data_IF_877402014596
#
_entry.id   IF_877402014596
#
_cell.length_a   1.000
_cell.length_b   1.000
_cell.length_c   1.000
_cell.angle_alpha   90.00
_cell.angle_beta   90.00
_cell.angle_gamma   90.00
#
_symmetry.space_group_name_H-M   'P 1'
#
loop_
_entity.id
_entity.type
_entity.pdbx_description
1 polymer ?
#
# COMPACT_ATOMS: atom_id res chain seq x y z
N UNK A 1 42.01 -2.46 -70.64
CA UNK A 1 42.50 -1.50 -69.51
C UNK A 1 41.18 -0.54 -69.39
N UNK A 2 40.86 -0.23 -68.23
CA UNK A 2 39.67 0.78 -67.38
C UNK A 2 39.05 1.62 -68.00
N UNK A 3 37.74 1.93 -68.17
CA UNK A 3 36.73 1.51 -66.80
C UNK A 3 35.37 2.56 -67.32
N UNK A 4 34.43 1.45 -66.87
CA UNK A 4 33.28 2.11 -67.44
C UNK A 4 32.11 2.13 -66.04
N UNK A 5 32.44 4.27 -66.04
CA UNK A 5 31.67 4.71 -65.01
C UNK A 5 30.27 4.40 -64.75
N UNK A 6 29.76 2.79 -64.02
CA UNK A 6 28.84 2.60 -63.61
C UNK A 6 28.38 2.95 -62.01
N UNK A 7 28.68 4.35 -61.75
CA UNK A 7 28.20 5.12 -60.57
C UNK A 7 27.55 6.45 -60.04
N UNK A 8 26.94 6.40 -61.47
CA UNK A 8 25.88 7.58 -61.31
C UNK A 8 24.29 7.04 -61.28
N UNK A 9 24.30 5.90 -61.69
CA UNK A 9 22.31 5.87 -61.19
C UNK A 9 22.48 4.43 -59.88
N UNK A 10 23.17 4.32 -58.93
CA UNK A 10 22.94 3.84 -57.80
C UNK A 10 22.84 4.62 -56.46
N UNK A 11 23.67 6.00 -56.91
CA UNK A 11 23.35 6.92 -55.70
C UNK A 11 21.76 7.31 -55.75
N UNK A 12 21.09 7.50 -56.77
CA UNK A 12 20.30 8.25 -56.45
C UNK A 12 18.98 7.05 -56.40
N UNK A 13 19.11 5.66 -56.87
CA UNK A 13 18.47 4.27 -55.80
C UNK A 13 18.28 4.53 -54.67
N UNK A 14 20.11 4.62 -53.65
CA UNK A 14 19.80 4.56 -52.49
C UNK A 14 19.33 5.94 -51.96
N UNK A 15 19.56 7.15 -52.53
CA UNK A 15 18.68 8.22 -51.56
C UNK A 15 16.95 8.25 -51.61
N UNK A 16 16.59 7.36 -53.04
CA UNK A 16 15.01 7.47 -52.45
C UNK A 16 15.03 6.05 -51.83
N UNK A 17 15.82 5.15 -50.95
CA UNK A 17 15.06 4.17 -50.06
C UNK A 17 15.58 4.69 -49.02
N UNK A 18 16.13 5.67 -48.73
CA UNK A 18 16.71 6.41 -47.35
C UNK A 18 15.34 7.37 -47.00
N UNK A 19 14.79 7.81 -47.88
CA UNK A 19 13.33 9.05 -47.44
C UNK A 19 12.35 8.34 -47.25
N UNK A 20 12.19 6.03 -47.29
CA UNK A 20 11.03 6.01 -47.18
C UNK A 20 11.13 5.01 -45.58
N UNK A 21 12.38 5.48 -44.86
CA UNK A 21 12.49 5.06 -43.73
C UNK A 21 12.93 6.37 -42.00
N UNK A 22 12.75 7.02 -42.41
CA UNK A 22 11.63 8.52 -41.67
C UNK A 22 10.34 9.06 -41.95
N UNK A 23 9.61 8.15 -41.15
CA UNK A 23 8.51 8.24 -40.47
C UNK A 23 7.88 7.39 -40.17
N UNK A 24 8.66 7.93 -38.79
CA UNK A 24 8.01 7.83 -37.50
C UNK A 24 7.00 8.94 -37.14
N UNK A 25 6.03 9.27 -37.71
CA UNK A 25 5.36 9.84 -37.50
C UNK A 25 3.87 9.05 -37.32
N UNK A 26 3.29 8.54 -36.56
CA UNK A 26 1.76 8.07 -35.92
C UNK A 26 1.52 6.81 -36.56
N UNK A 27 2.29 5.90 -35.70
CA UNK A 27 1.52 4.36 -35.39
C UNK A 27 0.32 4.42 -34.07
N UNK A 28 0.80 5.45 -33.38
CA UNK A 28 -0.41 6.17 -32.22
C UNK A 28 -1.56 7.31 -32.36
N UNK A 29 -1.58 7.56 -33.78
CA UNK A 29 -1.97 8.48 -33.80
C UNK A 29 -3.32 8.08 -35.39
N UNK A 30 -4.13 7.42 -35.39
CA UNK A 30 -5.39 7.12 -35.97
C UNK A 30 -7.01 6.58 -34.58
N UNK A 31 -6.52 7.34 -33.92
CA UNK A 31 -7.41 7.21 -32.76
C UNK A 31 -9.12 8.12 -33.29
N UNK A 32 -9.79 7.33 -34.52
CA UNK A 32 -11.15 7.44 -34.63
C UNK A 32 -12.05 8.09 -33.65
N UNK A 33 -12.11 9.04 -33.22
CA UNK A 33 -12.57 9.81 -32.01
C UNK A 33 -13.79 9.15 -31.91
N UNK A 34 -14.73 8.98 -32.52
CA UNK A 34 -15.98 8.13 -32.80
C UNK A 34 -15.81 6.22 -32.04
N UNK A 35 -14.55 6.20 -32.48
CA UNK A 35 -14.30 4.36 -31.93
C UNK A 35 -14.91 3.98 -30.42
N UNK A 36 -15.29 4.46 -29.50
CA UNK A 36 -15.71 4.52 -28.24
C UNK A 36 -17.16 4.64 -28.53
N UNK A 37 -18.00 6.06 -29.28
CA UNK A 37 -19.47 5.79 -29.78
C UNK A 37 -19.59 4.73 -30.24
N UNK A 38 -18.89 4.33 -31.49
CA UNK A 38 -19.18 2.94 -32.65
C UNK A 38 -19.26 1.77 -32.05
N UNK A 39 -18.16 1.61 -30.95
CA UNK A 39 -18.26 0.63 -29.70
C UNK A 39 -19.03 0.34 -28.94
N UNK A 40 -19.85 1.28 -28.42
CA UNK A 40 -20.62 1.67 -27.59
C UNK A 40 -21.84 1.27 -28.21
N UNK A 41 -22.27 1.99 -29.77
CA UNK A 41 -23.82 1.26 -30.68
C UNK A 41 -23.77 0.24 -30.77
N UNK A 42 -22.35 0.01 -31.56
CA UNK A 42 -22.21 -1.74 -31.73
C UNK A 42 -22.76 -2.71 -31.02
N UNK A 43 -22.48 -2.49 -29.21
CA UNK A 43 -23.14 -3.41 -28.43
C UNK A 43 -23.48 -2.74 -27.56
N UNK A 44 -24.62 -2.02 -27.77
CA UNK A 44 -25.66 -0.91 -27.01
C UNK A 44 -26.95 -1.64 -26.59
N UNK A 45 -26.78 -3.13 -26.91
CA UNK A 45 -27.90 -3.91 -26.07
C UNK A 45 -28.12 -4.73 -24.88
N UNK A 46 -28.57 -5.72 -24.33
CA UNK A 46 -28.78 -7.09 -23.45
C UNK A 46 -27.01 -7.29 -22.92
N UNK A 47 -26.62 -6.68 -22.03
CA UNK A 47 -25.37 -7.23 -21.03
C UNK A 47 -25.87 -7.71 -20.06
N UNK A 48 -24.96 -9.04 -20.07
CA UNK A 48 -24.93 -10.29 -19.37
C UNK A 48 -23.68 -10.17 -18.62
N UNK A 49 -23.77 -9.78 -16.98
CA UNK A 49 -22.68 -10.19 -15.99
C UNK A 49 -22.17 -11.39 -15.59
N UNK A 50 -21.08 -11.59 -15.90
CA UNK A 50 -20.98 -12.94 -15.22
C UNK A 50 -19.59 -12.84 -14.48
N UNK A 51 -19.20 -13.81 -13.56
CA UNK A 51 -18.01 -14.05 -12.56
C UNK A 51 -17.51 -14.92 -13.03
N UNK A 52 -15.88 -15.00 -13.56
CA UNK A 52 -15.52 -15.81 -14.57
C UNK A 52 -14.96 -16.94 -13.74
N UNK A 53 -14.90 -17.02 -12.29
CA UNK A 53 -14.34 -18.26 -11.20
C UNK A 53 -15.83 -19.24 -10.78
N UNK A 54 -16.80 -18.69 -11.42
CA UNK A 54 -17.93 -18.97 -10.94
C UNK A 54 -18.72 -19.77 -12.38
N UNK A 55 -18.27 -19.45 -13.78
CA UNK A 55 -19.34 -19.69 -14.50
C UNK A 55 -19.00 -20.95 -15.40
N UNK A 56 -18.06 -21.20 -15.68
CA UNK A 56 -17.74 -22.70 -16.22
C UNK A 56 -16.16 -22.87 -16.53
N UNK A 57 -15.86 -23.81 -15.69
CA UNK A 57 -14.62 -24.50 -15.93
C UNK A 57 -14.59 -25.60 -16.81
N UNK A 58 -13.34 -25.42 -18.28
CA UNK A 58 -12.92 -25.89 -19.00
C UNK A 58 -11.55 -27.03 -18.72
N UNK A 59 -11.14 -26.94 -17.22
CA UNK A 59 -9.53 -27.74 -17.40
C UNK A 59 -10.34 -28.47 -16.43
N UNK A 60 -11.12 -28.97 -15.92
CA UNK A 60 -11.43 -29.68 -14.38
C UNK A 60 -10.61 -29.40 -13.31
N UNK A 61 -10.30 -27.68 -13.00
CA UNK A 61 -9.76 -27.76 -11.79
C UNK A 61 -10.78 -27.16 -10.38
N UNK A 62 -11.87 -27.26 -10.99
CA UNK A 62 -12.57 -26.17 -10.20
C UNK A 62 -12.94 -24.76 -10.09
N UNK A 63 -12.41 -24.02 -10.88
CA UNK A 63 -12.24 -22.61 -10.90
C UNK A 63 -12.31 -22.20 -12.74
N UNK A 64 -13.79 -21.70 -12.67
CA UNK A 64 -13.96 -20.93 -13.96
C UNK A 64 -12.94 -20.38 -14.78
N UNK A 65 -12.95 -20.06 -16.39
CA UNK A 65 -12.08 -20.07 -16.85
C UNK A 65 -12.44 -19.38 -18.68
N UNK A 66 -11.52 -18.93 -18.62
CA UNK A 66 -11.99 -17.75 -20.25
C UNK A 66 -12.18 -18.89 -21.08
N UNK A 67 -11.51 -20.37 -21.34
CA UNK A 67 -12.26 -20.74 -22.63
C UNK A 67 -13.26 -21.60 -22.11
N UNK A 68 -13.70 -21.74 -20.96
CA UNK A 68 -15.10 -22.21 -20.12
C UNK A 68 -16.50 -21.10 -20.58
N UNK A 69 -16.20 -20.33 -20.38
CA UNK A 69 -17.09 -19.02 -21.58
C UNK A 69 -17.10 -18.80 -22.82
N UNK A 70 -15.62 -19.31 -23.28
CA UNK A 70 -15.63 -19.30 -24.97
C UNK A 70 -16.38 -20.42 -25.35
N UNK A 71 -16.37 -21.53 -24.48
CA UNK A 71 -17.23 -23.10 -25.13
C UNK A 71 -18.73 -22.61 -24.86
N UNK A 72 -19.12 -21.38 -23.91
CA UNK A 72 -20.36 -21.33 -23.78
C UNK A 72 -21.03 -20.26 -24.54
N UNK A 73 -20.27 -19.41 -25.57
CA UNK A 73 -20.39 -18.20 -26.81
C UNK A 73 -21.91 -18.48 -27.07
N UNK A 74 -22.77 -20.11 -27.62
CA UNK A 74 -23.82 -20.50 -28.12
C UNK A 74 -24.77 -19.99 -26.88
N UNK A 75 -24.53 -20.62 -26.06
CA UNK A 75 -25.55 -20.23 -25.08
C UNK A 75 -25.78 -18.93 -24.87
N UNK A 76 -25.10 -17.76 -24.96
CA UNK A 76 -25.07 -16.23 -24.40
C UNK A 76 -25.88 -15.57 -26.19
N UNK A 77 -24.95 -16.28 -27.10
CA UNK A 77 -26.25 -16.14 -28.62
C UNK A 77 -27.79 -16.44 -28.65
N UNK A 78 -28.19 -17.37 -27.77
CA UNK A 78 -29.46 -18.15 -27.84
C UNK A 78 -30.00 -17.28 -27.12
N UNK A 79 -29.40 -16.85 -25.79
CA UNK A 79 -30.15 -15.02 -24.89
C UNK A 79 -30.30 -14.23 -25.56
N UNK A 80 -29.39 -14.20 -27.16
CA UNK A 80 -29.88 -12.30 -27.79
C UNK A 80 -29.03 -11.52 -27.07
N UNK A 81 -28.18 -11.86 -26.03
CA UNK A 81 -26.70 -10.76 -25.27
C UNK A 81 -26.31 -10.21 -26.74
N UNK A 82 -26.18 -8.98 -26.25
CA UNK A 82 -24.82 -7.70 -27.35
C UNK A 82 -23.55 -7.80 -26.78
N UNK A 83 -23.57 -8.05 -25.33
CA UNK A 83 -22.25 -7.78 -24.28
C UNK A 83 -21.91 -9.21 -23.29
N UNK A 84 -20.73 -9.68 -22.98
CA UNK A 84 -20.32 -9.86 -21.60
C UNK A 84 -19.70 -8.79 -20.67
N UNK A 85 -20.06 -8.52 -19.15
CA UNK A 85 -19.00 -7.78 -18.55
C UNK A 85 -18.71 -8.88 -17.84
N UNK A 86 -17.19 -8.96 -17.66
CA UNK A 86 -16.52 -9.63 -16.84
C UNK A 86 -16.12 -9.21 -15.67
N UNK A 87 -16.32 -10.15 -14.75
CA UNK A 87 -15.01 -9.46 -13.35
C UNK A 87 -14.19 -9.74 -13.41
N UNK A 88 -13.69 -8.85 -12.56
CA UNK A 88 -11.93 -8.34 -12.57
C UNK A 88 -11.29 -9.39 -13.23
N UNK A 89 -10.33 -9.44 -13.80
CA UNK A 89 -9.28 -10.33 -15.14
C UNK A 89 -8.05 -10.31 -14.55
N UNK A 90 -7.71 -9.44 -13.56
CA UNK A 90 -5.88 -9.30 -13.39
C UNK A 90 -5.44 -10.00 -11.90
N UNK A 91 -4.38 -10.34 -11.77
CA UNK A 91 -3.80 -10.99 -10.53
C UNK A 91 -4.27 -10.09 -9.54
N UNK A 92 -5.02 -10.80 -8.09
CA UNK A 92 -5.39 -10.43 -7.14
C UNK A 92 -5.06 -10.78 -5.81
N UNK A 93 -5.58 -10.17 -4.48
CA UNK A 93 -5.19 -11.54 -3.44
C UNK A 93 -6.87 -11.88 -2.92
N UNK A 94 -8.44 -11.65 -3.26
CA UNK A 94 -9.05 -11.93 -3.23
C UNK A 94 -9.77 -13.07 -4.84
N UNK A 95 -10.71 -13.95 -4.26
CA UNK A 95 -11.08 -14.64 -5.13
C UNK A 95 -12.55 -13.78 -5.92
N UNK A 96 -12.68 -12.18 -5.74
CA UNK A 96 -13.57 -11.63 -6.18
C UNK A 96 -13.09 -10.58 -7.24
N UNK A 97 -11.42 -10.44 -6.97
CA UNK A 97 -10.21 -10.01 -7.52
C UNK A 97 -10.43 -8.01 -7.79
N UNK A 98 -11.05 -7.82 -6.86
CA UNK A 98 -11.15 -6.22 -6.95
C UNK A 98 -9.99 -5.71 -5.90
N UNK A 99 -9.09 -6.51 -5.58
CA UNK A 99 -7.94 -6.40 -4.63
C UNK A 99 -6.59 -6.46 -5.57
N UNK A 100 -6.84 -5.51 -6.55
CA UNK A 100 -5.38 -6.12 -8.04
C UNK A 100 -4.42 -5.61 -7.46
N UNK A 101 -3.42 -6.80 -8.14
CA UNK A 101 -1.96 -6.47 -7.86
C UNK A 101 -1.31 -6.11 -8.79
N UNK A 102 -1.76 -6.33 -10.12
CA UNK A 102 -1.11 -5.67 -11.63
C UNK A 102 -1.90 -5.90 -12.84
N UNK A 103 -1.74 -4.35 -13.07
CA UNK A 103 -3.31 -4.07 -13.93
C UNK A 103 -2.45 -4.69 -16.01
N UNK A 104 -1.73 -5.20 -15.96
CA UNK A 104 -1.06 -5.67 -17.09
C UNK A 104 -1.16 -6.90 -17.88
N UNK A 105 -1.44 -7.75 -16.70
CA UNK A 105 -1.68 -9.23 -16.71
C UNK A 105 -2.79 -9.47 -16.50
N UNK A 106 -3.60 -11.13 -16.88
CA UNK A 106 -4.78 -11.88 -16.69
C UNK A 106 -4.03 -12.41 -15.77
N UNK A 107 -5.32 -12.62 -14.37
CA UNK A 107 -4.91 -13.69 -13.67
C UNK A 107 -4.90 -15.06 -14.12
N UNK A 108 -3.67 -15.64 -13.83
CA UNK A 108 -3.31 -17.18 -14.09
C UNK A 108 -4.31 -17.84 -13.73
N UNK A 109 -5.04 -17.79 -12.87
CA UNK A 109 -6.47 -18.90 -12.51
C UNK A 109 -7.22 -18.78 -13.76
N UNK A 110 -7.49 -17.78 -14.46
CA UNK A 110 -8.51 -17.86 -15.82
C UNK A 110 -8.03 -18.17 -16.90
N UNK A 111 -6.69 -18.44 -17.13
CA UNK A 111 -6.09 -18.61 -18.53
C UNK A 111 -5.21 -17.48 -18.32
N UNK A 112 -4.24 -18.00 -19.86
CA UNK A 112 -3.75 -16.89 -20.30
C UNK A 112 -3.93 -15.82 -21.05
N UNK A 113 -2.98 -14.73 -21.59
CA UNK A 113 -3.48 -13.82 -22.71
C UNK A 113 -3.92 -14.29 -23.87
N UNK A 114 -3.24 -15.36 -24.30
CA UNK A 114 -4.08 -16.22 -25.59
C UNK A 114 -5.24 -16.34 -25.38
N UNK A 115 -6.05 -17.10 -24.20
CA UNK A 115 -7.10 -17.81 -23.90
C UNK A 115 -7.91 -16.22 -23.68
N UNK A 116 -7.59 -15.65 -22.88
CA UNK A 116 -8.19 -13.90 -23.24
C UNK A 116 -8.66 -13.40 -24.65
N UNK A 117 -7.56 -13.21 -24.72
CA UNK A 117 -7.61 -13.01 -27.07
C UNK A 117 -9.00 -13.75 -27.68
N UNK A 118 -8.24 -15.10 -27.48
CA UNK A 118 -9.24 -16.41 -28.01
C UNK A 118 -10.41 -16.27 -28.00
N UNK A 119 -11.36 -15.58 -26.70
CA UNK A 119 -12.44 -15.14 -26.29
C UNK A 119 -12.83 -14.37 -26.66
N UNK A 120 -12.22 -13.38 -26.78
CA UNK A 120 -12.59 -12.04 -27.41
C UNK A 120 -13.18 -12.23 -28.87
N UNK A 121 -11.98 -12.84 -29.76
CA UNK A 121 -12.17 -12.81 -31.02
C UNK A 121 -13.02 -14.01 -31.53
N UNK A 122 -13.82 -14.92 -30.25
CA UNK A 122 -14.77 -15.85 -30.59
C UNK A 122 -15.80 -15.49 -30.59
N UNK A 123 -16.48 -14.30 -29.26
CA UNK A 123 -17.13 -13.13 -29.03
C UNK A 123 -17.32 -12.56 -30.08
N UNK A 124 -16.38 -11.85 -30.65
CA UNK A 124 -16.80 -10.45 -31.48
C UNK A 124 -16.94 -11.37 -32.83
N UNK A 125 -16.71 -12.33 -33.44
CA UNK A 125 -17.59 -13.09 -34.19
C UNK A 125 -18.59 -13.70 -34.25
N UNK A 126 -19.26 -13.26 -33.08
CA UNK A 126 -20.89 -13.74 -33.24
C UNK A 126 -21.47 -12.38 -32.74
N UNK A 127 -20.54 -11.30 -32.94
CA UNK A 127 -21.57 -9.90 -32.46
C UNK A 127 -21.82 -9.49 -31.05
N UNK A 128 -20.95 -10.19 -30.06
CA UNK A 128 -20.56 -10.15 -28.93
C UNK A 128 -19.62 -9.14 -28.16
N UNK A 129 -19.83 -8.00 -27.75
CA UNK A 129 -19.33 -7.32 -26.91
C UNK A 129 -18.59 -8.43 -25.65
N UNK A 130 -17.08 -7.28 -25.54
CA UNK A 130 -16.27 -8.09 -23.77
C UNK A 130 -16.13 -6.38 -23.20
N UNK A 131 -16.34 -6.23 -22.20
CA UNK A 131 -16.39 -5.33 -21.22
C UNK A 131 -15.74 -6.05 -20.17
N UNK A 132 -14.64 -5.12 -19.60
CA UNK A 132 -13.51 -5.70 -18.35
C UNK A 132 -14.34 -4.68 -17.29
N UNK A 133 -14.14 -5.69 -15.93
CA UNK A 133 -13.86 -4.57 -14.98
C UNK A 133 -12.40 -3.91 -14.35
N UNK A 134 -12.69 -2.33 -14.64
CA UNK A 134 -11.34 -1.97 -14.19
C UNK A 134 -11.51 -1.06 -13.12
N UNK A 135 -10.63 -1.48 -12.34
CA UNK A 135 -10.93 -1.41 -10.73
C UNK A 135 -9.59 0.23 -10.80
N UNK A 136 -10.50 1.19 -11.08
CA UNK A 136 -9.66 2.44 -10.69
C UNK A 136 -9.23 3.22 -9.52
N UNK A 137 -10.51 2.65 -8.48
CA UNK A 137 -10.23 3.68 -6.89
C UNK A 137 -8.92 3.57 -6.31
N UNK A 138 -8.66 2.12 -5.93
CA UNK A 138 -7.48 1.87 -5.40
C UNK A 138 -6.64 0.69 -6.10
N UNK A 139 -6.19 -0.18 -5.74
CA UNK A 139 -5.21 -1.24 -5.93
C UNK A 139 -5.64 -2.30 -4.71
N UNK A 140 -4.99 -3.31 -4.43
CA UNK A 140 -4.77 -4.30 -3.70
C UNK A 140 -3.17 -3.82 -2.76
N UNK A 141 -3.43 -4.50 -1.38
CA UNK A 141 -2.15 -3.69 -0.21
C UNK A 141 -1.03 -4.86 -0.68
N UNK A 142 -1.12 -6.04 -1.78
CA UNK A 142 0.19 -6.38 -2.07
C UNK A 142 0.42 -6.21 -3.63
N UNK A 143 -0.38 -5.10 -3.70
CA UNK A 143 0.37 -4.76 -5.92
C UNK A 143 1.62 -3.67 -4.84
N UNK A 144 2.56 -4.30 -5.87
CA UNK A 144 3.74 -3.70 -6.11
C UNK A 144 4.28 -2.08 -5.84
N UNK A 145 3.27 -1.41 -6.50
CA UNK A 145 3.38 -0.07 -6.37
C UNK A 145 3.00 0.72 -4.53
N UNK A 146 1.90 -0.25 -4.20
CA UNK A 146 1.68 0.19 -2.62
C UNK A 146 3.11 -0.59 -1.84
N UNK A 147 3.20 -1.39 -1.78
CA UNK A 147 4.36 -1.95 -1.09
C UNK A 147 5.92 -1.16 -1.54
N UNK A 148 6.00 -0.50 -2.27
CA UNK A 148 7.16 0.37 -2.43
C UNK A 148 6.97 1.92 -2.16
N UNK A 149 5.57 2.09 -2.50
CA UNK A 149 5.17 3.56 -1.84
C UNK A 149 4.95 3.10 -0.23
N UNK A 150 4.92 2.26 0.84
CA UNK A 150 4.85 2.41 2.35
C UNK A 150 6.11 1.77 2.90
N UNK A 151 6.89 1.23 1.88
CA UNK A 151 8.23 1.01 2.25
C UNK A 151 9.64 2.10 1.67
N UNK A 152 9.20 3.00 1.07
CA UNK A 152 10.39 4.05 0.58
C UNK A 152 9.69 5.62 0.63
N UNK A 153 9.86 6.73 1.46
CA UNK A 153 9.20 8.01 1.50
C UNK A 153 9.53 8.64 0.38
N UNK A 154 10.59 8.74 -0.42
CA UNK A 154 10.86 8.78 -1.76
C UNK A 154 10.63 7.95 -3.10
N UNK A 155 9.79 6.84 -2.46
CA UNK A 155 9.48 6.23 -3.99
C UNK A 155 8.73 6.95 -4.99
N UNK A 156 8.97 6.99 -5.90
CA UNK A 156 8.13 7.43 -7.46
C UNK A 156 6.20 7.27 -7.26
N UNK A 157 6.14 5.98 -6.36
CA UNK A 157 4.92 5.49 -6.17
C UNK A 157 4.10 6.07 -4.48
N UNK A 158 4.85 7.32 -4.17
CA UNK A 158 4.41 7.78 -3.18
C UNK A 158 3.10 8.55 -3.19
N UNK A 159 2.74 9.21 -4.16
CA UNK A 159 1.87 10.08 -4.23
C UNK A 159 0.34 9.20 -5.23
N UNK A 160 0.76 7.89 -5.51
CA UNK A 160 0.20 7.12 -5.80
C UNK A 160 -1.28 6.48 -4.63
N UNK A 161 -1.01 7.05 -3.46
CA UNK A 161 -1.86 6.42 -2.11
C UNK A 161 -1.75 7.93 -1.41
N UNK A 162 -3.14 8.02 -0.96
CA UNK A 162 -3.11 8.94 0.34
C UNK A 162 -2.76 8.27 1.80
N UNK A 163 -1.51 8.94 1.77
CA UNK A 163 -0.74 8.82 2.95
C UNK A 163 -0.42 9.86 4.29
N UNK A 164 -0.49 9.47 5.54
CA UNK A 164 -0.81 10.48 6.38
C UNK A 164 0.01 10.16 7.94
N UNK A 165 0.71 10.71 8.49
CA UNK A 165 0.80 10.82 10.01
C UNK A 165 -0.37 10.73 11.01
N UNK A 166 -1.33 12.27 10.50
CA UNK A 166 -2.04 12.37 11.10
C UNK A 166 -3.22 12.86 10.22
N UNK A 167 -4.13 11.86 10.07
CA UNK A 167 -5.05 12.18 9.08
C UNK A 167 -6.45 13.26 9.07
N UNK A 168 -6.85 13.40 10.70
CA UNK A 168 -7.51 14.59 10.83
C UNK A 168 -6.94 15.47 10.53
N UNK A 169 -6.00 16.52 10.88
CA UNK A 169 -5.12 17.78 10.24
C UNK A 169 -4.72 17.47 9.21
N UNK A 170 -4.55 16.54 8.55
CA UNK A 170 -4.18 16.84 6.85
C UNK A 170 -5.53 16.88 5.82
N UNK A 171 -6.76 16.17 6.66
CA UNK A 171 -8.14 16.37 5.82
C UNK A 171 -8.86 17.60 6.09
N UNK A 172 -8.78 17.90 7.37
CA UNK A 172 -9.05 19.48 7.92
C UNK A 172 -8.42 20.15 7.45
N UNK A 173 -7.15 20.01 6.86
CA UNK A 173 -6.22 21.48 5.76
C UNK A 173 -6.45 20.75 4.63
N UNK A 174 -7.08 20.09 4.10
CA UNK A 174 -7.80 20.14 2.75
C UNK A 174 -6.31 19.57 1.65
N UNK A 175 -5.22 18.68 2.43
CA UNK A 175 -4.27 18.39 1.68
C UNK A 175 -4.96 17.42 1.08
N UNK A 176 -6.08 16.45 0.61
CA UNK A 176 -6.08 15.25 0.09
C UNK A 176 -7.41 16.01 -0.42
N UNK A 177 -7.25 16.04 -2.14
CA UNK A 177 -8.74 16.65 -2.81
C UNK A 177 -9.90 15.72 -2.59
N UNK A 178 -10.07 14.51 -2.61
CA UNK A 178 -10.70 13.59 -2.80
C UNK A 178 -11.29 13.33 -1.48
N UNK A 179 -10.72 13.75 -0.64
CA UNK A 179 -11.67 14.03 0.95
C UNK A 179 -11.55 14.87 1.70
N UNK A 180 -12.69 15.14 1.91
CA UNK A 180 -13.52 16.32 2.34
C UNK A 180 -13.63 16.24 4.05
N UNK A 181 -14.01 14.96 4.31
CA UNK A 181 -14.12 14.73 5.95
C UNK A 181 -13.65 13.71 6.28
N UNK A 182 -13.34 13.49 7.78
CA UNK A 182 -12.49 12.17 8.40
C UNK A 182 -12.99 10.99 8.59
N UNK A 183 -13.09 10.18 7.98
CA UNK A 183 -13.85 8.69 8.94
C UNK A 183 -12.64 7.68 9.24
N UNK A 184 -12.85 7.42 10.72
CA UNK A 184 -11.98 6.29 11.31
C UNK A 184 -11.75 5.27 10.45
N UNK A 185 -13.35 4.79 10.17
CA UNK A 185 -12.72 3.10 9.08
C UNK A 185 -12.68 3.22 7.89
N UNK A 186 -12.00 4.18 7.42
CA UNK A 186 -11.24 4.53 5.87
C UNK A 186 -9.59 4.63 6.34
N UNK A 187 -9.05 4.62 7.08
CA UNK A 187 -7.97 4.68 7.55
C UNK A 187 -7.35 3.65 8.33
N UNK A 188 -6.03 3.01 7.75
CA UNK A 188 -5.56 1.92 8.04
C UNK A 188 -4.04 1.87 8.23
N UNK A 189 -3.43 1.68 9.68
CA UNK A 189 -2.02 1.41 9.90
C UNK A 189 -1.45 1.01 8.76
N UNK A 190 -0.23 1.31 8.37
CA UNK A 190 0.77 0.82 7.87
C UNK A 190 1.31 -0.57 8.77
N UNK A 191 1.24 -1.05 9.50
CA UNK A 191 2.06 -1.43 10.63
C UNK A 191 3.46 -1.51 10.64
N UNK A 192 4.05 -0.83 10.17
CA UNK A 192 5.18 0.25 9.73
C UNK A 192 5.10 1.79 10.55
N UNK A 193 5.12 2.02 11.66
CA UNK A 193 5.42 3.64 12.44
C UNK A 193 6.44 4.08 11.40
N UNK A 194 6.51 5.13 11.32
CA UNK A 194 7.59 5.96 10.57
C UNK A 194 8.59 5.91 11.93
N UNK A 195 9.85 5.47 11.94
CA UNK A 195 10.72 5.63 12.97
C UNK A 195 10.37 7.10 13.77
N UNK A 196 10.23 6.52 14.89
CA UNK A 196 10.62 8.15 16.12
C UNK A 196 12.28 7.78 15.92
N UNK A 197 12.28 8.84 15.28
CA UNK A 197 13.71 9.08 15.34
C UNK A 197 14.18 10.09 15.91
N UNK A 198 15.00 10.48 17.14
CA UNK A 198 15.14 11.61 17.96
C UNK A 198 15.43 10.68 19.42
N UNK A 199 15.86 12.20 20.06
CA UNK A 199 15.84 11.94 21.65
C UNK A 199 14.94 12.23 22.27
N UNK A 200 14.17 11.59 23.03
CA UNK A 200 13.50 11.68 23.91
C UNK A 200 13.68 11.87 25.95
N UNK A 201 13.43 12.28 26.52
CA UNK A 201 13.53 12.68 27.77
C UNK A 201 12.45 12.02 28.52
N UNK A 202 12.62 11.08 29.36
CA UNK A 202 11.63 10.45 30.27
C UNK A 202 11.98 10.98 31.36
N UNK A 203 10.51 11.64 31.81
CA UNK A 203 10.68 12.01 33.69
C UNK A 203 10.06 11.39 34.60
N UNK A 204 10.22 10.69 35.36
CA UNK A 204 9.75 9.81 36.25
C UNK A 204 9.38 10.81 37.55
N UNK A 205 8.39 10.70 37.92
CA UNK A 205 7.45 11.94 39.44
C UNK A 205 6.73 11.20 40.12
N UNK A 206 6.37 11.47 41.25
CA UNK A 206 5.31 11.51 42.21
C UNK A 206 5.44 9.77 42.75
N UNK A 207 6.72 9.32 42.71
CA UNK A 207 7.17 8.21 43.15
C UNK A 207 6.41 7.28 44.42
N UNK A 208 5.71 6.20 44.41
CA UNK A 208 5.54 5.32 45.11
C UNK A 208 5.35 3.84 44.85
N UNK A 209 5.44 2.57 46.07
CA UNK A 209 5.27 0.84 45.41
C UNK A 209 4.36 0.84 44.52
N UNK A 210 3.33 1.86 44.89
CA UNK A 210 1.75 1.37 43.97
C UNK A 210 1.09 2.42 42.82
N UNK A 211 2.05 3.31 42.61
CA UNK A 211 2.20 4.58 41.42
C UNK A 211 3.47 5.42 41.29
N UNK A 212 3.30 5.45 39.98
CA UNK A 212 4.62 6.81 39.77
C UNK A 212 4.04 7.73 38.41
N UNK A 213 4.38 8.84 37.94
CA UNK A 213 4.40 9.46 36.80
C UNK A 213 5.45 9.68 36.07
N UNK A 214 4.89 9.24 34.64
CA UNK A 214 5.62 9.48 33.60
C UNK A 214 5.63 10.47 32.90
N UNK A 215 6.36 11.18 32.39
CA UNK A 215 6.17 12.39 30.96
C UNK A 215 7.60 11.94 29.97
N UNK A 216 7.05 11.70 28.83
CA UNK A 216 8.12 11.91 27.70
C UNK A 216 7.88 13.06 26.87
N UNK A 217 9.23 13.46 26.59
CA UNK A 217 9.00 14.82 25.64
C UNK A 217 10.19 14.42 24.42
N UNK A 218 10.29 15.46 23.51
CA UNK A 218 11.28 15.28 22.76
C UNK A 218 12.87 16.71 23.06
N UNK A 219 13.84 16.54 23.31
CA UNK A 219 14.62 16.87 23.39
C UNK A 219 16.11 17.07 22.44
N UNK A 220 16.82 17.65 22.56
CA UNK A 220 18.35 18.09 22.12
C UNK A 220 19.78 17.39 23.37
N UNK A 221 19.17 17.25 24.45
CA UNK A 221 19.71 16.53 25.74
C UNK A 221 20.65 15.68 24.76
N UNK A 222 22.07 15.39 26.24
CA UNK A 222 22.99 14.20 25.60
C UNK A 222 22.06 13.15 26.00
N UNK A 223 22.67 11.80 25.46
CA UNK A 223 22.27 10.66 25.93
C UNK A 223 22.45 10.28 27.54
N UNK A 224 22.02 9.90 28.08
CA UNK A 224 22.52 9.97 29.83
C UNK A 224 22.60 8.40 30.48
N UNK A 225 23.70 8.51 30.96
CA UNK A 225 24.60 7.39 32.07
C UNK A 225 23.82 7.82 33.13
N UNK A 226 22.76 7.22 34.07
CA UNK A 226 22.31 7.13 35.10
C UNK A 226 22.79 6.43 36.01
N UNK A 227 23.32 6.26 36.95
CA UNK A 227 22.83 5.46 38.68
C UNK A 227 21.92 5.39 39.51
N UNK A 228 21.14 5.39 39.14
CA UNK A 228 20.09 4.86 39.95
C UNK A 228 19.44 3.51 39.68
N UNK A 229 18.73 3.17 40.92
CA UNK A 229 17.84 1.64 41.44
C UNK A 229 17.50 1.68 39.63
N UNK A 230 16.40 3.07 39.53
CA UNK A 230 15.13 2.61 38.60
C UNK A 230 15.63 2.76 37.08
N UNK A 231 15.41 1.98 36.16
CA UNK A 231 15.70 2.06 34.91
C UNK A 231 14.22 1.93 33.97
N UNK A 232 14.86 2.84 33.04
CA UNK A 232 14.14 2.39 31.62
C UNK A 232 14.44 1.39 30.97
N UNK A 233 13.28 0.49 30.57
CA UNK A 233 13.80 -1.18 29.85
C UNK A 233 12.82 -0.36 28.58
N UNK A 234 13.35 -0.68 27.44
CA UNK A 234 12.48 -0.24 26.09
C UNK A 234 13.23 -1.05 25.08
N UNK A 235 12.82 -0.98 23.94
CA UNK A 235 12.79 -2.15 22.74
C UNK A 235 12.41 -1.19 21.84
N UNK A 236 13.15 -1.45 20.43
CA UNK A 236 12.71 -1.10 19.16
C UNK A 236 13.07 -2.21 17.98
N UNK A 237 12.85 -2.25 16.64
CA UNK A 237 12.92 -3.22 15.88
C UNK A 237 14.48 -3.32 15.83
N UNK A 238 15.46 -2.75 16.35
CA UNK A 238 16.60 -3.64 16.30
C UNK A 238 17.24 -4.64 17.54
N UNK A 239 16.22 -4.45 18.73
CA UNK A 239 16.38 -5.13 19.78
C UNK A 239 15.71 -4.44 20.97
N UNK A 240 15.53 -4.74 22.84
CA UNK A 240 15.64 -4.33 23.94
C UNK A 240 17.21 -3.96 24.59
N UNK A 241 16.92 -2.57 25.06
CA UNK A 241 18.30 -2.15 25.64
C UNK A 241 17.32 -1.53 27.22
N UNK A 242 18.06 -1.18 28.09
CA UNK A 242 18.08 -0.54 29.36
C UNK A 242 18.87 0.44 29.79
N UNK A 243 18.35 1.94 29.95
CA UNK A 243 18.85 2.53 30.40
C UNK A 243 18.71 2.74 32.09
N UNK A 244 19.89 3.37 32.85
CA UNK A 244 19.10 4.21 34.71
C UNK A 244 19.14 5.58 33.99
N UNK A 245 18.05 5.53 35.32
CA UNK A 245 17.81 6.94 35.54
C UNK A 245 18.83 7.78 36.11
N UNK A 246 18.88 9.38 35.79
CA UNK A 246 19.48 9.95 36.39
C UNK A 246 19.04 10.55 37.75
N UNK A 247 19.34 10.65 38.72
CA UNK A 247 18.45 11.49 40.23
C UNK A 247 18.47 12.85 39.76
N UNK A 248 17.44 13.22 39.99
CA UNK A 248 17.14 14.50 39.52
C UNK A 248 16.86 15.82 40.53
N UNK A 249 16.66 15.28 42.08
CA UNK A 249 16.69 15.88 42.99
C UNK A 249 14.99 15.85 43.30
N UNK A 250 14.64 16.33 44.40
CA UNK A 250 13.05 16.60 44.71
C UNK A 250 12.09 14.70 44.89
N UNK A 251 13.17 14.02 44.78
CA UNK A 251 11.77 12.58 44.04
C UNK A 251 11.97 12.28 42.88
N UNK A 252 12.33 12.89 41.83
CA UNK A 252 12.38 13.04 40.68
C UNK A 252 13.35 12.13 39.97
N UNK A 253 13.60 11.63 38.92
CA UNK A 253 14.42 10.72 37.84
C UNK A 253 14.28 11.16 36.66
N UNK A 254 15.24 11.32 35.83
CA UNK A 254 15.00 11.55 34.17
C UNK A 254 15.96 10.17 33.43
N UNK A 255 15.80 10.07 32.19
CA UNK A 255 16.89 9.35 31.14
C UNK A 255 16.16 10.25 30.03
N UNK A 256 17.64 10.31 29.31
CA UNK A 256 17.71 10.56 27.96
C UNK A 256 17.82 9.64 26.99
N UNK A 257 17.27 9.00 25.86
CA UNK A 257 17.62 8.03 25.05
C UNK A 257 17.32 8.45 23.57
N UNK A 258 18.28 7.96 22.83
CA UNK A 258 17.94 7.84 21.00
C UNK A 258 17.48 6.94 20.74
N UNK A 259 16.52 7.26 20.07
CA UNK A 259 16.06 5.85 19.50
C UNK A 259 15.89 6.25 17.88
N UNK A 260 15.80 4.88 17.01
CA UNK A 260 15.27 4.68 16.10
C UNK A 260 14.65 3.53 15.94
N UNK A 261 13.42 3.85 15.42
CA UNK A 261 12.65 2.98 15.17
C UNK A 261 10.81 2.94 16.09
N UNK A 262 10.25 1.84 16.18
CA UNK A 262 9.17 1.91 17.09
C UNK A 262 9.48 1.47 18.56
N UNK A 263 9.61 2.27 19.50
CA UNK A 263 9.62 2.18 20.82
C UNK A 263 8.20 1.40 21.89
N UNK A 264 8.42 0.83 22.30
CA UNK A 264 7.78 0.38 23.56
C UNK A 264 8.97 0.58 24.83
N UNK A 265 8.32 0.81 25.93
CA UNK A 265 9.01 0.94 26.98
C UNK A 265 8.14 0.56 28.12
N UNK A 266 8.86 -0.01 29.48
CA UNK A 266 8.41 -0.12 30.49
C UNK A 266 9.76 0.56 32.27
N UNK A 267 8.82 1.20 33.00
CA UNK A 267 10.07 1.31 33.92
C UNK A 267 10.33 0.11 35.12
N UNK A 268 11.43 0.33 35.68
CA UNK A 268 11.59 -0.66 36.97
C UNK A 268 12.26 -0.25 37.52
N UNK A 269 12.13 -0.76 39.21
CA UNK A 269 12.82 0.07 40.03
C UNK A 269 14.29 -0.20 40.51
N UNK A 270 14.74 -1.95 39.80
CA UNK A 270 15.71 -2.57 39.88
C UNK A 270 16.21 -3.20 38.35
N UNK A 271 17.16 -2.98 38.28
CA UNK A 271 17.63 -4.03 36.89
C UNK A 271 17.08 -5.59 36.98
N UNK A 272 16.56 -6.25 37.13
CA UNK A 272 16.20 -7.53 37.55
C UNK A 272 14.65 -7.08 37.20
N UNK A 273 13.86 -8.45 37.20
CA UNK A 273 12.06 -8.39 36.79
C UNK A 273 11.81 -9.40 38.13
N UNK A 274 12.06 -9.10 39.28
CA UNK A 274 11.66 -9.45 40.41
C UNK A 274 9.69 -9.13 40.49
N UNK A 275 9.39 -10.18 41.55
CA UNK A 275 7.86 -9.41 41.84
C UNK A 275 7.87 -7.99 42.32
N UNK A 276 6.97 -7.34 41.82
CA UNK A 276 6.43 -5.95 42.01
C UNK A 276 7.94 -4.63 41.69
N UNK A 277 8.98 -4.88 41.07
CA UNK A 277 9.92 -4.27 40.31
C UNK A 277 9.23 -3.77 38.98
N UNK A 278 8.22 -4.34 38.55
CA UNK A 278 7.73 -3.38 37.06
C UNK A 278 6.51 -2.45 37.19
N UNK A 279 6.67 -1.37 36.50
CA UNK A 279 5.63 -0.68 35.94
C UNK A 279 5.57 -0.24 34.91
N UNK A 280 3.96 -0.24 34.31
CA UNK A 280 3.54 -0.19 32.89
C UNK A 280 2.45 0.50 33.06
N UNK A 281 1.65 0.57 31.95
CA UNK A 281 0.14 1.29 31.41
C UNK A 281 -1.05 0.51 32.39
N UNK A 282 -2.09 1.24 33.03
CA UNK A 282 -3.17 0.51 33.37
C UNK A 282 -3.50 -0.30 31.78
N UNK A 283 -4.80 -1.07 32.56
CA UNK A 283 -5.03 -1.92 30.90
C UNK A 283 -6.04 -1.22 30.13
N UNK A 284 -5.85 -1.10 28.87
CA UNK A 284 -6.05 -0.09 27.65
C UNK A 284 -6.08 1.21 27.70
N UNK A 285 -4.83 1.83 28.36
CA UNK A 285 -4.40 2.91 28.54
C UNK A 285 -2.73 3.13 27.91
N UNK A 286 -2.53 2.56 27.00
CA UNK A 286 -1.10 1.43 26.78
C UNK A 286 -0.54 2.72 26.21
N UNK A 287 -0.71 4.51 25.70
CA UNK A 287 0.07 5.01 24.65
C UNK A 287 -0.01 6.62 25.88
N UNK A 288 1.52 7.04 25.32
CA UNK A 288 1.90 8.33 26.17
C UNK A 288 1.82 9.24 25.31
N UNK A 289 1.68 10.67 25.04
CA UNK A 289 1.77 11.75 24.27
C UNK A 289 2.55 12.51 25.16
N UNK A 290 3.58 13.19 23.73
CA UNK A 290 4.50 13.79 24.44
C UNK A 290 4.14 15.06 25.00
N UNK A 291 4.71 15.56 25.85
CA UNK A 291 4.59 16.52 27.09
C UNK A 291 3.16 16.19 27.88
N UNK A 292 2.37 14.88 27.83
CA UNK A 292 1.04 14.77 28.80
C UNK A 292 1.67 13.58 29.90
N UNK A 293 1.42 13.60 31.10
CA UNK A 293 1.79 12.99 32.49
C UNK A 293 0.37 11.75 32.19
N UNK A 294 1.52 10.36 32.07
CA UNK A 294 1.19 9.42 32.32
C UNK A 294 1.06 8.47 34.05
N UNK A 295 0.07 7.89 34.52
CA UNK A 295 -0.14 6.92 35.59
C UNK A 295 0.29 5.85 35.41
N UNK A 296 1.71 5.34 35.71
CA UNK A 296 2.09 3.99 35.71
C UNK A 296 1.73 3.14 37.05
N UNK A 297 1.01 2.11 36.71
CA UNK A 297 0.41 0.94 37.31
C UNK A 297 1.97 -0.47 37.40
N UNK A 298 2.10 -0.86 39.21
CA UNK A 298 3.11 -2.45 39.30
C UNK A 298 1.83 -3.42 37.99
N UNK A 299 3.22 -4.24 37.76
CA UNK A 299 2.58 -5.20 36.29
C UNK A 299 2.03 -4.46 35.85
N UNK A 300 1.86 -3.52 35.01
CA UNK A 300 0.92 -2.48 34.41
C UNK A 300 2.00 -3.28 32.32
N UNK A 301 0.85 -2.94 31.64
CA UNK A 301 1.13 -3.16 30.18
C UNK A 301 2.27 -2.53 29.77
N UNK A 302 2.35 -2.92 28.72
CA UNK A 302 3.60 -2.18 28.37
C UNK A 302 3.39 -0.99 27.02
N UNK A 303 3.71 -0.08 27.40
CA UNK A 303 3.63 1.47 26.89
C UNK A 303 4.24 1.70 25.98
N UNK A 304 3.46 2.43 25.00
CA UNK A 304 3.92 2.76 23.55
C UNK A 304 3.49 4.50 23.32
N UNK A 305 4.99 5.28 23.24
CA UNK A 305 4.76 6.79 22.88
C UNK A 305 3.74 7.10 21.51
N UNK A 306 2.64 8.28 21.72
CA UNK A 306 1.79 8.45 21.11
C UNK A 306 2.95 9.32 20.44
N UNK A 307 2.88 9.45 19.01
CA UNK A 307 3.98 10.24 18.01
C UNK A 307 5.44 9.01 17.83
N UNK A 308 5.28 8.22 17.90
CA UNK A 308 5.71 7.12 16.78
C UNK A 308 4.58 7.31 15.45
N UNK A 309 4.86 7.84 14.56
CA UNK A 309 4.48 8.24 13.44
C UNK A 309 3.71 7.20 12.63
N UNK A 310 2.81 6.52 13.13
CA UNK A 310 2.26 5.91 12.07
C UNK A 310 1.90 6.05 11.23
N UNK A 311 2.09 6.02 9.99
CA UNK A 311 1.56 6.17 8.95
C UNK A 311 0.07 5.25 8.66
N UNK A 312 -0.80 6.33 8.64
CA UNK A 312 -1.95 6.04 7.93
C UNK A 312 -1.83 5.87 6.30
N UNK A 313 -2.70 4.65 5.88
CA UNK A 313 -2.82 4.64 4.28
C UNK A 313 -4.82 5.10 4.36
N UNK A 314 -5.13 5.67 3.40
CA UNK A 314 -6.60 5.39 3.09
C UNK A 314 -6.94 4.34 2.70
N UNK A 315 -7.70 3.85 3.04
CA UNK A 315 -8.49 1.81 2.69
C UNK A 315 -9.87 2.22 2.67
N UNK A 316 -9.97 1.82 1.04
CA UNK A 316 -11.62 2.05 0.93
C UNK A 316 -11.65 1.02 0.06
#
# INVERSE_FOLDING_TARGET
MKRKSIFLPILAAIISISLASCNKTNLCNKENPNLMEQNAADFAGTCYQLLIYSFADSNGDGIGDFKGIQNHLNYFESLGVSSLWLSPIHPCGSYHAYDVHDYYSVNPAYGSEADLKALIDAAKAKGIGIYLDYVLNHSGKEHPWFLDAMANPDSKYRDYYFISSDPSADVAAGKFTSITNRNSGEWARTGSAAPASGKYRFTLSDISDTSSVITVTATDEKVTEGTSSWNLYYWNNSGAATSKFVDNGDSTFYAVVDFTGYVGFLVRKYPNWNAGSKFGASPGNTVVSLGEPMTLVPNGEDITLTDIDYLYYFSC
#
